data_IF_615408776953
#
_entry.id   IF_615408776953
#
_cell.length_a   1.000
_cell.length_b   1.000
_cell.length_c   1.000
_cell.angle_alpha   90.00
_cell.angle_beta   90.00
_cell.angle_gamma   90.00
#
_symmetry.space_group_name_H-M   'P 1'
#
loop_
_entity.id
_entity.type
_entity.pdbx_description
1 polymer ?
#
# COMPACT_ATOMS: atom_id res chain seq x y z
N UNK A 1 -27.93 5.78 -25.30
CA UNK A 1 -27.15 4.51 -24.95
C UNK A 1 -28.81 3.54 -24.93
N UNK A 2 -28.96 2.41 -25.45
CA UNK A 2 -29.47 1.90 -24.75
C UNK A 2 -29.67 0.52 -23.72
N UNK A 3 -30.27 0.81 -22.86
CA UNK A 3 -29.88 -0.55 -21.86
C UNK A 3 -31.29 -1.38 -21.79
N UNK A 4 -30.81 -2.17 -22.02
CA UNK A 4 -31.86 -3.24 -22.23
C UNK A 4 -31.15 -4.92 -21.58
N UNK A 5 -32.07 -5.68 -21.39
CA UNK A 5 -31.22 -6.72 -20.25
C UNK A 5 -31.80 -7.96 -21.98
N UNK A 6 -32.34 -7.85 -22.69
CA UNK A 6 -31.88 -8.05 -24.33
C UNK A 6 -30.81 -8.54 -24.75
N UNK A 7 -30.11 -9.57 -24.82
CA UNK A 7 -28.82 -10.37 -25.34
C UNK A 7 -28.72 -9.82 -26.78
N UNK A 8 -29.80 -10.29 -27.69
CA UNK A 8 -29.95 -9.32 -29.29
C UNK A 8 -30.89 -8.30 -29.18
N UNK A 9 -30.58 -7.18 -29.71
CA UNK A 9 -32.08 -7.09 -29.65
C UNK A 9 -31.48 -5.83 -30.85
N UNK A 10 -32.67 -5.14 -32.15
CA UNK A 10 -32.61 -4.57 -33.38
C UNK A 10 -32.43 -3.22 -32.68
N UNK A 11 -31.53 -2.43 -33.37
CA UNK A 11 -31.07 -0.88 -32.37
C UNK A 11 -32.64 -0.63 -33.09
N UNK A 12 -33.08 0.26 -31.49
CA UNK A 12 -34.61 1.20 -32.24
C UNK A 12 -33.40 2.55 -33.16
N UNK A 13 -34.07 3.13 -34.02
CA UNK A 13 -34.39 4.14 -35.01
C UNK A 13 -35.58 5.48 -34.22
N UNK A 14 -34.06 6.27 -33.31
CA UNK A 14 -34.91 7.28 -32.59
C UNK A 14 -35.40 8.64 -33.20
N UNK A 15 -36.31 9.31 -33.39
CA UNK A 15 -36.40 10.64 -34.21
C UNK A 15 -37.44 11.23 -32.78
N UNK A 16 -36.83 12.57 -33.41
CA UNK A 16 -37.60 13.60 -32.22
C UNK A 16 -37.64 14.68 -33.63
N UNK A 17 -38.87 15.26 -33.63
CA UNK A 17 -39.53 16.04 -34.85
C UNK A 17 -38.78 15.46 -36.24
N UNK A 18 -37.96 15.85 -36.75
CA UNK A 18 -37.17 15.78 -38.13
C UNK A 18 -36.08 15.25 -37.84
N UNK A 19 -35.04 15.01 -37.03
CA UNK A 19 -34.00 14.59 -36.30
C UNK A 19 -33.59 13.20 -35.87
N UNK A 20 -32.88 12.97 -36.33
CA UNK A 20 -32.77 11.13 -36.12
C UNK A 20 -31.63 11.43 -34.98
N UNK A 21 -31.90 10.66 -33.82
CA UNK A 21 -31.16 10.31 -32.41
C UNK A 21 -30.34 8.94 -33.01
N UNK A 22 -29.41 9.32 -32.70
CA UNK A 22 -28.02 8.15 -32.89
C UNK A 22 -27.77 7.71 -31.46
N UNK A 23 -27.91 6.28 -31.56
CA UNK A 23 -27.55 5.57 -30.48
C UNK A 23 -25.76 5.77 -29.79
N UNK A 24 -25.55 6.81 -28.51
CA UNK A 24 -24.25 6.47 -28.28
C UNK A 24 -24.17 5.41 -27.20
N UNK A 25 -23.01 4.75 -27.27
CA UNK A 25 -22.03 3.33 -26.49
C UNK A 25 -22.29 3.87 -25.18
N UNK A 26 -22.03 5.48 -24.77
CA UNK A 26 -21.65 5.55 -23.21
C UNK A 26 -22.92 6.99 -22.84
N UNK A 27 -23.23 7.17 -21.89
CA UNK A 27 -24.34 8.22 -21.59
C UNK A 27 -23.77 8.50 -20.16
N UNK A 28 -23.43 10.02 -19.61
CA UNK A 28 -22.78 10.22 -18.30
C UNK A 28 -24.72 11.13 -17.52
N UNK A 29 -24.58 10.16 -16.41
CA UNK A 29 -25.36 9.92 -15.52
C UNK A 29 -25.16 10.55 -13.86
N UNK A 30 -25.68 11.75 -13.24
CA UNK A 30 -25.10 12.27 -11.97
C UNK A 30 -23.22 12.09 -12.35
N UNK A 31 -22.30 12.15 -12.89
CA UNK A 31 -20.94 11.90 -13.05
C UNK A 31 -21.11 10.68 -13.27
N UNK A 32 -21.33 9.61 -13.08
CA UNK A 32 -20.77 8.38 -13.57
C UNK A 32 -21.37 7.71 -15.39
N UNK A 33 -20.65 7.06 -15.49
CA UNK A 33 -20.71 6.70 -16.94
C UNK A 33 -21.30 5.44 -17.25
N UNK A 34 -22.43 5.37 -17.29
CA UNK A 34 -22.81 4.20 -18.14
C UNK A 34 -22.62 3.90 -19.44
N UNK A 35 -22.07 2.71 -19.61
CA UNK A 35 -22.06 1.57 -20.80
C UNK A 35 -23.13 1.01 -21.60
N UNK A 36 -23.24 0.26 -22.25
CA UNK A 36 -24.94 -0.39 -22.50
C UNK A 36 -24.85 -2.08 -22.38
N UNK A 37 -23.70 -2.31 -21.11
CA UNK A 37 -23.61 -3.35 -20.74
C UNK A 37 -23.23 -3.28 -19.20
N UNK A 38 -23.18 -1.81 -19.05
CA UNK A 38 -23.18 -1.70 -17.58
C UNK A 38 -21.81 -2.05 -16.83
N UNK A 39 -20.73 -2.16 -17.66
CA UNK A 39 -19.52 -2.21 -17.39
C UNK A 39 -18.68 -1.69 -16.49
N UNK A 40 -19.14 -0.11 -16.86
CA UNK A 40 -18.32 0.87 -16.28
C UNK A 40 -16.45 1.36 -16.18
N UNK A 41 -16.46 0.37 -17.66
CA UNK A 41 -14.50 0.36 -17.97
C UNK A 41 -14.32 1.83 -18.00
N UNK A 42 -15.06 2.42 -19.28
CA UNK A 42 -14.79 3.97 -19.52
C UNK A 42 -15.21 5.07 -17.78
N UNK A 43 -15.97 4.41 -17.10
CA UNK A 43 -15.95 5.42 -15.77
C UNK A 43 -14.46 5.07 -14.95
N UNK A 44 -14.51 4.16 -14.96
CA UNK A 44 -13.12 3.60 -14.20
C UNK A 44 -12.08 4.31 -14.87
N UNK A 45 -11.83 4.23 -16.08
CA UNK A 45 -10.56 4.76 -16.90
C UNK A 45 -10.57 6.00 -16.97
N UNK A 46 -11.21 7.01 -16.71
CA UNK A 46 -11.69 8.27 -17.09
C UNK A 46 -11.24 8.98 -15.22
N UNK A 47 -11.93 7.93 -14.41
CA UNK A 47 -11.71 8.43 -13.08
C UNK A 47 -10.22 8.25 -12.54
N UNK A 48 -9.51 6.85 -13.29
CA UNK A 48 -7.68 6.67 -13.17
C UNK A 48 -7.30 7.64 -13.51
N UNK A 49 -7.46 7.78 -14.78
CA UNK A 49 -6.92 9.06 -15.53
C UNK A 49 -6.87 10.23 -14.52
N UNK A 50 -7.85 11.18 -14.40
CA UNK A 50 -7.89 12.15 -12.91
C UNK A 50 -6.96 11.99 -12.18
N UNK A 51 -7.02 10.47 -11.44
CA UNK A 51 -6.24 10.33 -10.35
C UNK A 51 -4.81 10.11 -10.39
N UNK A 52 -4.60 9.57 -11.97
CA UNK A 52 -3.02 9.68 -12.05
C UNK A 52 -2.60 11.02 -12.16
N UNK A 53 -3.54 11.98 -13.27
CA UNK A 53 -3.57 13.20 -13.18
C UNK A 53 -3.02 14.11 -11.28
N UNK A 54 -3.64 14.06 -10.55
CA UNK A 54 -3.94 14.45 -9.40
C UNK A 54 -2.57 14.18 -8.45
N UNK A 55 -2.19 12.80 -8.59
CA UNK A 55 -0.72 12.12 -8.05
C UNK A 55 0.51 12.51 -8.44
N UNK A 56 0.26 12.65 -9.69
CA UNK A 56 1.46 13.45 -10.70
C UNK A 56 1.92 14.92 -10.60
N UNK A 57 0.76 15.46 -9.66
CA UNK A 57 0.86 16.87 -9.41
C UNK A 57 1.06 17.04 -7.72
N UNK A 58 0.81 16.34 -7.62
CA UNK A 58 1.22 16.06 -5.49
C UNK A 58 2.55 15.35 -5.87
N UNK A 59 3.10 14.49 -6.44
CA UNK A 59 4.56 14.04 -6.51
C UNK A 59 5.67 14.97 -6.81
N UNK A 60 5.07 16.41 -7.19
CA UNK A 60 6.20 17.88 -7.70
C UNK A 60 6.48 18.03 -5.75
N UNK A 61 5.65 17.95 -5.65
CA UNK A 61 5.79 18.82 -4.09
C UNK A 61 6.47 17.56 -2.92
N UNK A 62 6.28 16.11 -3.13
CA UNK A 62 6.43 15.30 -2.11
C UNK A 62 8.08 14.63 -2.24
N UNK A 63 9.25 15.27 -2.94
CA UNK A 63 10.26 14.54 -2.86
C UNK A 63 10.97 13.91 -1.95
N UNK A 64 11.81 12.82 -2.22
CA UNK A 64 11.72 11.57 -1.26
C UNK A 64 12.50 11.82 -0.16
N UNK A 65 13.67 12.94 -1.02
CA UNK A 65 14.39 13.66 0.62
C UNK A 65 13.82 14.79 1.03
N UNK A 66 13.97 15.19 2.37
CA UNK A 66 13.87 16.58 2.79
C UNK A 66 12.09 17.31 2.49
N UNK A 67 11.44 15.79 1.88
CA UNK A 67 10.22 16.45 1.63
C UNK A 67 9.46 16.13 3.04
N UNK A 68 8.01 16.31 3.04
CA UNK A 68 7.07 16.01 3.90
C UNK A 68 6.94 14.56 4.34
N UNK A 69 6.74 14.34 5.87
CA UNK A 69 6.53 13.18 6.99
C UNK A 69 5.53 12.76 5.89
N UNK A 70 5.24 10.94 6.23
CA UNK A 70 4.12 10.21 5.35
C UNK A 70 2.94 10.31 5.97
N UNK A 71 2.36 10.90 7.10
CA UNK A 71 1.29 11.09 7.57
C UNK A 71 0.92 12.28 6.52
N UNK A 72 1.64 13.45 6.21
CA UNK A 72 1.51 14.42 5.41
C UNK A 72 0.91 14.31 4.45
N UNK A 73 2.14 13.02 3.85
CA UNK A 73 1.42 12.88 2.33
C UNK A 73 0.33 12.15 2.18
N UNK A 74 0.22 11.00 2.96
CA UNK A 74 -0.95 10.01 2.87
C UNK A 74 -2.37 10.87 3.08
N UNK A 75 -2.76 11.60 3.97
CA UNK A 75 -3.81 13.28 4.08
C UNK A 75 -3.93 13.08 2.71
N UNK A 76 -2.62 13.69 1.63
CA UNK A 76 -2.51 14.51 0.54
C UNK A 76 -3.16 13.42 -0.61
N UNK A 77 -2.72 11.76 -0.50
CA UNK A 77 -3.24 10.60 -1.48
C UNK A 77 -4.51 10.53 -1.25
N UNK A 78 -5.41 10.94 -0.04
CA UNK A 78 -6.82 10.87 -0.08
C UNK A 78 -7.88 11.67 -1.06
N UNK A 79 -7.06 12.23 -1.79
CA UNK A 79 -7.72 13.08 -3.12
C UNK A 79 -7.33 12.25 -3.86
N UNK A 80 -6.55 11.54 -4.29
CA UNK A 80 -6.52 10.13 -5.14
C UNK A 80 -7.45 9.00 -5.14
N UNK A 81 -7.32 8.51 -3.43
CA UNK A 81 -8.32 7.68 -2.96
C UNK A 81 -10.02 8.32 -3.38
N UNK A 82 -10.06 9.44 -2.75
CA UNK A 82 -11.40 10.24 -3.71
C UNK A 82 -12.27 9.86 -4.94
N UNK A 83 -11.39 10.44 -5.68
CA UNK A 83 -11.19 10.01 -7.05
C UNK A 83 -11.18 8.76 -7.88
N UNK A 84 -10.35 7.96 -7.15
CA UNK A 84 -11.23 6.50 -7.82
C UNK A 84 -12.04 6.25 -7.19
N UNK A 85 -12.57 6.26 -6.07
CA UNK A 85 -13.99 5.39 -5.58
C UNK A 85 -15.49 6.66 -5.59
N UNK A 86 -15.09 7.68 -6.45
CA UNK A 86 -16.77 7.96 -6.45
C UNK A 86 -17.42 7.53 -7.18
N UNK A 87 -18.96 7.65 -7.00
CA UNK A 87 -19.47 6.36 -6.94
C UNK A 87 -19.53 4.88 -6.93
N UNK A 88 -18.44 4.44 -6.48
CA UNK A 88 -18.07 3.60 -6.09
C UNK A 88 -19.05 1.98 -5.20
N UNK A 89 -20.07 2.95 -5.24
CA UNK A 89 -21.72 1.91 -4.62
C UNK A 89 -22.11 1.38 -6.24
N UNK A 90 -21.77 1.81 -6.91
CA UNK A 90 -22.91 1.72 -8.20
C UNK A 90 -21.79 0.83 -9.11
N UNK A 91 -20.86 0.47 -9.45
CA UNK A 91 -20.05 0.04 -10.10
C UNK A 91 -18.95 -0.87 -9.41
N UNK A 92 -18.73 -1.57 -8.15
CA UNK A 92 -17.74 -2.07 -7.47
C UNK A 92 -17.72 -3.46 -8.00
N UNK A 93 -18.90 -4.02 -7.65
CA UNK A 93 -19.13 -5.45 -8.00
C UNK A 93 -18.94 -5.95 -9.28
N UNK A 94 -19.35 -5.09 -10.01
CA UNK A 94 -18.99 -5.06 -11.78
C UNK A 94 -17.58 -5.33 -12.15
N UNK A 95 -16.62 -3.63 -11.57
CA UNK A 95 -15.35 -3.95 -11.59
C UNK A 95 -14.51 -4.52 -11.12
N UNK A 96 -14.59 -5.33 -9.73
CA UNK A 96 -14.38 -6.12 -8.74
C UNK A 96 -13.87 -7.47 -9.88
N UNK A 97 -14.84 -7.72 -10.36
CA UNK A 97 -15.20 -9.10 -11.42
C UNK A 97 -13.88 -8.77 -12.76
N UNK A 98 -13.20 -8.00 -12.89
CA UNK A 98 -12.86 -7.80 -14.49
C UNK A 98 -11.21 -7.19 -13.95
N UNK A 99 -10.03 -8.35 -13.82
CA UNK A 99 -8.84 -7.75 -13.38
C UNK A 99 -8.24 -6.45 -14.50
N UNK A 100 -8.83 -6.36 -15.71
CA UNK A 100 -8.22 -5.12 -16.48
C UNK A 100 -8.86 -4.17 -15.73
N UNK A 101 -10.20 -3.86 -15.35
CA UNK A 101 -10.45 -3.07 -14.69
C UNK A 101 -10.12 -2.48 -13.15
N UNK A 102 -9.85 -3.61 -12.94
CA UNK A 102 -8.98 -3.64 -11.45
C UNK A 102 -7.54 -2.60 -11.23
N UNK A 103 -7.13 -3.26 -12.41
CA UNK A 103 -5.78 -2.44 -12.71
C UNK A 103 -5.59 -0.74 -13.25
N UNK A 104 -6.47 -0.41 -13.59
CA UNK A 104 -7.45 0.64 -14.03
C UNK A 104 -7.35 1.78 -12.70
N UNK A 105 -7.97 1.20 -11.66
CA UNK A 105 -7.64 1.65 -10.48
C UNK A 105 -6.55 1.73 -9.50
N UNK A 106 -5.58 0.66 -9.56
CA UNK A 106 -4.74 0.02 -8.41
C UNK A 106 -3.82 0.88 -9.87
N UNK A 107 -3.06 1.32 -10.44
CA UNK A 107 -1.86 2.36 -11.13
C UNK A 107 -1.91 3.28 -10.59
N UNK A 108 -3.66 4.23 -10.73
CA UNK A 108 -3.35 5.42 -10.08
C UNK A 108 -2.75 5.35 -8.33
N UNK A 109 -3.30 4.78 -7.71
CA UNK A 109 -3.44 4.39 -6.07
C UNK A 109 -1.91 4.41 -6.27
N UNK A 110 -1.17 2.96 -6.57
CA UNK A 110 0.11 2.97 -6.67
C UNK A 110 1.33 4.56 -6.56
N UNK A 111 0.75 4.86 -7.34
CA UNK A 111 1.88 5.86 -8.16
C UNK A 111 1.82 6.89 -7.07
N UNK A 112 0.42 7.01 -6.27
CA UNK A 112 0.41 8.38 -4.90
C UNK A 112 0.87 7.23 -3.56
N UNK A 113 1.04 5.75 -3.53
CA UNK A 113 1.53 5.02 -2.51
C UNK A 113 2.63 5.22 -2.53
N UNK A 114 3.45 4.89 -3.62
CA UNK A 114 4.97 5.06 -4.03
C UNK A 114 5.63 6.22 -3.13
N UNK A 115 5.12 7.52 -3.76
CA UNK A 115 5.02 8.92 -2.69
C UNK A 115 4.95 9.26 -1.41
N UNK A 116 3.75 8.75 -0.40
CA UNK A 116 3.44 8.19 0.73
C UNK A 116 4.77 7.21 1.25
N UNK A 117 5.43 6.62 0.95
CA UNK A 117 6.40 5.95 1.63
C UNK A 117 7.84 6.31 0.90
N UNK A 118 7.52 7.20 0.10
CA UNK A 118 9.03 7.53 -0.75
C UNK A 118 9.31 6.27 -1.21
N UNK A 119 9.10 5.08 -1.90
CA UNK A 119 9.64 4.30 -2.57
C UNK A 119 10.49 4.61 -3.73
N UNK A 120 11.54 3.36 -4.36
CA UNK A 120 11.48 3.82 -5.44
C UNK A 120 10.57 3.09 -6.86
N UNK A 121 10.20 3.91 -7.87
CA UNK A 121 9.87 3.40 -8.84
C UNK A 121 9.40 2.38 -9.11
N UNK A 122 9.95 1.11 -8.76
CA UNK A 122 10.27 -0.13 -8.97
C UNK A 122 9.52 -1.23 -7.82
N UNK A 123 9.22 -0.27 -7.00
CA UNK A 123 8.44 -1.63 -5.46
C UNK A 123 6.96 -1.77 -6.34
N UNK A 124 6.55 -3.09 -5.76
CA UNK A 124 5.57 -3.35 -6.28
C UNK A 124 4.50 -2.76 -5.99
N UNK A 125 3.10 -2.96 -6.63
CA UNK A 125 1.64 -2.21 -6.07
C UNK A 125 1.36 -2.53 -4.80
N UNK A 126 1.78 -4.14 -4.52
CA UNK A 126 1.56 -4.90 -3.42
C UNK A 126 1.56 -4.37 -2.36
N UNK A 127 3.50 -4.10 -2.06
CA UNK A 127 4.44 -3.58 -1.20
C UNK A 127 3.88 -2.10 -1.08
N UNK A 128 3.74 -1.55 -1.85
CA UNK A 128 3.49 -0.08 -1.63
C UNK A 128 2.65 0.33 -1.12
N UNK A 129 1.27 -0.34 -1.31
CA UNK A 129 0.13 -0.37 -0.74
C UNK A 129 0.06 -1.08 1.15
N UNK A 130 0.44 -2.03 1.58
CA UNK A 130 0.59 -2.41 2.84
C UNK A 130 1.68 -1.30 3.47
N UNK A 131 2.67 -0.65 2.96
CA UNK A 131 3.52 0.00 3.43
C UNK A 131 2.85 1.36 3.85
N UNK A 132 2.37 1.92 3.30
CA UNK A 132 1.11 3.00 2.87
C UNK A 132 0.19 2.90 3.45
N UNK A 133 -0.19 1.91 4.30
CA UNK A 133 -1.56 1.55 4.75
C UNK A 133 -2.83 1.98 4.14
N UNK A 134 -2.78 1.74 2.52
CA UNK A 134 -3.77 2.02 1.51
C UNK A 134 -3.90 1.01 1.26
N UNK A 135 -5.39 0.42 1.41
CA UNK A 135 -6.17 -1.06 1.31
C UNK A 135 -6.31 -0.42 -0.63
N UNK A 136 -6.28 -1.77 -0.86
CA UNK A 136 -6.53 -1.76 -2.59
C UNK A 136 -7.89 -1.06 -2.71
N UNK A 137 -7.49 -0.20 -3.91
CA UNK A 137 -9.03 0.50 -4.31
C UNK A 137 -10.28 -0.23 -4.62
N UNK A 138 -10.19 -1.65 -5.04
CA UNK A 138 -11.16 -2.22 -5.64
C UNK A 138 -11.73 -2.67 -4.35
N UNK A 139 -11.25 -2.88 -3.30
CA UNK A 139 -11.55 -3.21 -2.06
C UNK A 139 -11.93 -2.58 -0.87
N UNK A 140 -11.72 -1.21 -1.40
CA UNK A 140 -12.15 -0.33 -0.58
C UNK A 140 -13.89 0.01 -1.97
N UNK A 141 -13.54 0.25 -2.63
CA UNK A 141 -14.91 0.04 -3.78
C UNK A 141 -15.95 -0.77 -3.25
N UNK A 142 -15.50 -2.27 -2.81
CA UNK A 142 -16.71 -3.14 -2.56
C UNK A 142 -16.88 -2.51 -0.93
N UNK A 143 -15.87 -2.20 0.00
CA UNK A 143 -16.27 -1.88 1.49
C UNK A 143 -17.47 -0.88 1.12
N UNK A 144 -17.18 -0.01 0.30
CA UNK A 144 -18.25 1.21 0.17
C UNK A 144 -19.43 0.70 -0.39
N UNK A 145 -19.71 -0.05 -0.93
CA UNK A 145 -20.69 -1.44 -1.60
C UNK A 145 -21.56 -1.99 -0.49
N UNK A 146 -20.59 -2.70 0.28
CA UNK A 146 -20.99 -3.28 1.39
C UNK A 146 -21.72 -2.53 2.63
N UNK A 147 -20.96 -1.15 2.89
CA UNK A 147 -21.13 -0.27 4.07
C UNK A 147 -22.52 0.19 3.28
N UNK A 148 -22.84 0.90 2.03
CA UNK A 148 -24.08 1.15 1.99
C UNK A 148 -24.98 0.29 1.68
N UNK A 149 -25.13 -0.90 1.40
CA UNK A 149 -26.35 -2.32 1.57
C UNK A 149 -26.40 -2.37 3.16
N UNK A 150 -25.48 -2.26 3.52
CA UNK A 150 -25.80 -2.73 5.37
C UNK A 150 -26.80 -1.65 5.80
N UNK A 151 -26.61 -0.19 5.34
CA UNK A 151 -27.14 1.17 5.28
C UNK A 151 -28.60 1.32 5.21
N UNK A 152 -29.11 0.48 4.04
CA UNK A 152 -30.30 -0.03 3.04
C UNK A 152 -31.15 -1.31 4.06
N UNK A 153 -30.60 -2.10 4.52
CA UNK A 153 -31.41 -2.95 5.74
C UNK A 153 -31.73 -2.37 6.72
N UNK A 154 -33.14 -2.72 6.77
CA UNK A 154 -33.76 -1.74 8.28
C UNK A 154 -33.38 -2.81 9.41
N UNK A 155 -33.17 -2.12 10.53
CA UNK A 155 -33.10 -3.35 11.59
C UNK A 155 -34.39 -4.21 12.05
N UNK A 156 -33.68 -5.16 12.42
CA UNK A 156 -34.17 -6.39 12.86
C UNK A 156 -35.52 -5.42 14.27
N UNK A 157 -36.66 -6.44 14.38
CA UNK A 157 -37.67 -5.49 15.56
C UNK A 157 -36.30 -5.86 16.85
N UNK A 158 -36.89 -4.69 17.63
CA UNK A 158 -36.46 -4.41 19.12
C UNK A 158 -34.55 -4.22 18.76
N UNK A 159 -34.03 -4.15 17.86
CA UNK A 159 -32.90 -3.86 18.15
C UNK A 159 -32.58 -2.90 17.31
N UNK A 160 -31.73 -2.04 17.82
CA UNK A 160 -31.49 -0.50 17.38
C UNK A 160 -30.91 -0.58 16.35
N UNK A 161 -30.50 1.13 15.21
CA UNK A 161 -29.88 0.39 14.18
C UNK A 161 -28.23 0.68 14.55
N UNK A 162 -27.31 -0.23 14.10
CA UNK A 162 -26.15 0.24 14.52
C UNK A 162 -25.58 1.03 13.56
N UNK A 163 -24.80 1.80 14.39
CA UNK A 163 -24.19 3.13 14.24
C UNK A 163 -23.24 2.78 12.72
N UNK A 164 -22.81 4.07 12.17
CA UNK A 164 -22.68 4.16 10.58
C UNK A 164 -20.84 4.09 11.19
N UNK A 165 -20.30 4.54 12.49
CA UNK A 165 -19.08 4.05 12.56
C UNK A 165 -19.04 2.29 12.93
N UNK A 166 -19.76 1.70 14.03
CA UNK A 166 -19.68 0.30 13.67
C UNK A 166 -19.47 -0.20 12.35
N UNK A 167 -20.98 -0.40 12.10
CA UNK A 167 -20.51 -0.15 10.29
C UNK A 167 -19.69 -0.43 9.59
N UNK A 168 -18.68 0.76 9.35
CA UNK A 168 -17.72 0.93 8.85
C UNK A 168 -16.47 0.12 9.15
N UNK A 169 -16.22 0.05 10.72
CA UNK A 169 -15.06 -0.69 11.41
C UNK A 169 -15.34 -1.79 11.13
N UNK A 170 -16.72 -2.61 10.78
CA UNK A 170 -16.94 -4.30 10.63
C UNK A 170 -16.37 -4.59 9.25
N UNK A 171 -16.99 -3.35 8.19
CA UNK A 171 -16.39 -3.57 6.65
C UNK A 171 -15.14 -3.32 6.46
N UNK A 172 -14.41 -2.78 7.66
CA UNK A 172 -12.78 -2.41 7.34
C UNK A 172 -12.47 -3.70 7.60
N UNK A 173 -12.68 -4.25 8.97
CA UNK A 173 -12.11 -5.76 9.01
C UNK A 173 -12.12 -6.30 8.20
N UNK A 174 -13.47 -6.87 7.74
CA UNK A 174 -13.94 -8.10 6.54
C UNK A 174 -12.67 -7.40 5.37
N UNK A 175 -12.36 -6.28 5.03
CA UNK A 175 -11.91 -5.66 3.96
C UNK A 175 -10.11 -6.42 3.89
N UNK A 176 -9.97 -6.06 5.25
CA UNK A 176 -8.39 -6.40 5.58
C UNK A 176 -8.09 -7.92 5.84
N UNK A 177 -9.02 -8.84 6.13
CA UNK A 177 -8.66 -10.03 5.48
C UNK A 177 -9.42 -10.74 4.19
N UNK A 178 -9.85 -9.97 3.47
CA UNK A 178 -9.53 -10.32 1.68
C UNK A 178 -8.16 -10.00 1.77
N UNK A 179 -7.78 -8.28 1.61
CA UNK A 179 -6.79 -8.16 2.17
C UNK A 179 -5.56 -9.21 2.27
N UNK A 180 -5.42 -9.65 3.49
CA UNK A 180 -4.89 -10.30 4.02
C UNK A 180 -4.70 -11.80 3.04
N UNK A 181 -5.62 -12.46 2.63
CA UNK A 181 -5.80 -13.63 1.32
C UNK A 181 -4.64 -13.47 0.41
N UNK A 182 -4.98 -12.04 -0.48
CA UNK A 182 -4.21 -11.81 -1.17
C UNK A 182 -2.71 -11.51 -1.28
N UNK A 183 -2.60 -11.07 0.32
CA UNK A 183 -0.77 -10.72 0.31
C UNK A 183 -0.51 -11.62 0.65
N UNK A 184 -0.96 -12.85 1.36
CA UNK A 184 -0.08 -14.28 1.58
C UNK A 184 0.51 -14.82 0.42
N UNK A 185 -0.49 -15.34 -0.66
CA UNK A 185 -0.15 -16.14 -1.92
C UNK A 185 0.29 -14.68 -2.90
N UNK A 186 0.87 -13.67 -2.80
CA UNK A 186 1.59 -12.94 -3.12
C UNK A 186 2.75 -13.66 -3.68
N UNK A 187 3.49 -13.27 -5.07
CA UNK A 187 4.59 -13.43 -5.71
C UNK A 187 5.74 -12.20 -5.62
N UNK A 188 4.81 -11.23 -5.77
CA UNK A 188 5.35 -9.52 -5.22
C UNK A 188 5.65 -9.16 -3.83
N UNK A 189 6.69 -8.80 -4.25
CA UNK A 189 7.02 -7.95 -2.42
C UNK A 189 7.28 -9.28 -1.75
N UNK A 190 8.29 -10.50 -1.83
CA UNK A 190 8.15 -11.16 -0.79
C UNK A 190 9.19 -11.38 0.23
N UNK A 191 10.29 -10.29 0.10
CA UNK A 191 11.13 -9.53 1.53
C UNK A 191 9.96 -8.71 2.40
N UNK A 192 9.18 -7.98 1.52
CA UNK A 192 8.48 -6.79 2.14
C UNK A 192 7.23 -7.91 3.42
N UNK A 193 7.02 -9.26 2.39
CA UNK A 193 5.90 -10.19 3.52
C UNK A 193 6.52 -10.69 4.04
N UNK A 194 7.92 -10.78 4.49
CA UNK A 194 8.42 -12.03 5.40
C UNK A 194 8.61 -10.66 6.81
N UNK A 195 8.60 -9.56 6.37
CA UNK A 195 8.80 -8.07 7.77
C UNK A 195 7.04 -7.83 8.05
N UNK A 196 6.40 -8.24 7.02
CA UNK A 196 4.64 -7.80 7.30
C UNK A 196 4.16 -9.15 6.97
N UNK A 197 3.73 -9.81 7.34
CA UNK A 197 3.31 -11.22 7.10
C UNK A 197 1.82 -11.16 7.17
N UNK A 198 1.18 -10.40 8.21
CA UNK A 198 -0.19 -9.71 8.61
C UNK A 198 -0.32 -8.70 8.94
N UNK A 199 -1.16 -8.27 7.22
CA UNK A 199 -1.66 -6.98 7.04
C UNK A 199 -2.45 -6.04 8.55
N UNK A 200 -3.41 -6.96 8.84
CA UNK A 200 -4.12 -6.80 9.61
C UNK A 200 -3.90 -6.88 11.00
N UNK A 201 -2.44 -6.93 11.60
CA UNK A 201 -1.51 -7.08 12.64
C UNK A 201 -0.98 -5.62 12.16
N UNK A 202 -0.48 -5.41 10.97
CA UNK A 202 0.13 -4.10 10.75
C UNK A 202 -0.67 -3.34 10.92
N UNK A 203 -1.98 -3.34 10.35
CA UNK A 203 -2.99 -2.12 10.58
C UNK A 203 -3.66 -1.66 12.05
N UNK A 204 -3.86 -2.98 13.14
CA UNK A 204 -4.78 -2.62 14.22
C UNK A 204 -3.29 -3.04 15.55
N UNK A 205 -1.75 -2.97 14.66
CA UNK A 205 -1.04 -2.86 16.28
C UNK A 205 -1.44 -1.85 17.25
N UNK A 206 -0.66 -2.77 18.49
CA UNK A 206 -0.84 -1.75 19.66
C UNK A 206 0.09 -0.89 19.74
N UNK A 207 1.27 -1.11 19.04
CA UNK A 207 1.90 0.20 19.43
C UNK A 207 2.14 1.76 17.97
N UNK A 208 2.07 2.74 18.19
CA UNK A 208 2.18 3.99 17.40
C UNK A 208 2.50 3.56 16.01
N UNK A 209 1.96 4.17 15.03
CA UNK A 209 2.32 3.91 13.58
C UNK A 209 3.03 4.93 13.34
N UNK A 210 4.57 4.50 13.08
CA UNK A 210 5.57 5.41 13.06
C UNK A 210 5.96 5.18 12.03
N UNK A 211 6.03 6.81 10.73
CA UNK A 211 6.19 7.06 9.92
C UNK A 211 7.05 6.33 9.40
N UNK A 212 7.38 6.06 7.94
CA UNK A 212 8.38 5.64 7.59
C UNK A 212 9.37 6.58 6.86
N UNK A 213 10.87 6.60 6.92
CA UNK A 213 11.54 7.25 5.73
C UNK A 213 11.80 6.88 4.84
N UNK A 214 12.78 7.48 4.00
CA UNK A 214 13.12 6.64 2.63
C UNK A 214 14.09 5.96 2.63
N UNK A 215 14.94 5.76 3.83
CA UNK A 215 15.83 4.48 4.25
C UNK A 215 15.16 3.44 4.76
N UNK A 216 14.58 3.72 5.88
CA UNK A 216 13.37 2.75 6.15
C UNK A 216 12.59 2.13 5.07
N UNK A 217 12.55 2.71 4.40
CA UNK A 217 11.44 2.18 2.85
C UNK A 217 12.51 1.35 1.76
N UNK A 218 13.72 1.97 2.26
CA UNK A 218 14.64 1.05 1.17
C UNK A 218 14.85 -0.46 1.83
N UNK A 219 14.85 -0.46 3.08
CA UNK A 219 15.10 -1.55 3.87
C UNK A 219 14.03 -2.60 4.09
N UNK A 220 12.65 -1.85 4.21
CA UNK A 220 11.37 -3.09 3.69
C UNK A 220 10.91 -3.12 2.64
N UNK A 221 11.41 -2.91 1.70
CA UNK A 221 11.09 -3.15 0.34
C UNK A 221 12.18 -4.23 -0.50
N UNK A 222 13.91 -3.64 0.09
CA UNK A 222 14.80 -4.31 -0.81
C UNK A 222 15.45 -3.36 -2.00
N UNK A 223 14.45 -2.56 -2.13
CA UNK A 223 14.96 -1.72 -3.57
C UNK A 223 15.70 -0.18 -2.86
N UNK A 224 17.00 0.03 -2.88
CA UNK A 224 17.68 0.87 -2.34
C UNK A 224 19.29 0.74 -2.71
N UNK A 225 20.42 0.86 -2.13
CA UNK A 225 21.97 1.10 -2.40
C UNK A 225 22.14 -0.37 -2.45
N UNK A 226 21.24 -1.38 -2.67
CA UNK A 226 22.40 -2.97 -2.84
C UNK A 226 22.40 -3.44 -4.02
N UNK A 227 23.57 -4.02 -3.84
CA UNK A 227 24.47 -3.96 -5.53
C UNK A 227 23.49 -5.33 -5.84
N UNK A 228 22.90 -6.29 -5.55
CA UNK A 228 21.96 -7.44 -5.57
C UNK A 228 20.75 -6.24 -6.62
N UNK A 229 20.35 -4.99 -6.12
CA UNK A 229 19.21 -4.19 -6.81
C UNK A 229 19.74 -3.98 -8.01
N UNK A 230 21.04 -2.93 -7.19
CA UNK A 230 21.39 -2.10 -8.64
C UNK A 230 21.64 -2.76 -9.96
N UNK A 231 22.44 -4.19 -9.90
CA UNK A 231 22.76 -4.90 -10.57
C UNK A 231 21.55 -5.30 -11.75
N UNK A 232 20.40 -5.73 -11.36
CA UNK A 232 19.11 -5.68 -12.11
C UNK A 232 18.86 -4.92 -12.42
N UNK A 233 18.86 -3.78 -12.01
CA UNK A 233 18.00 -2.35 -12.34
C UNK A 233 19.32 -1.85 -13.34
N UNK A 234 20.39 -2.49 -13.74
CA UNK A 234 21.18 -1.86 -14.74
C UNK A 234 22.66 -0.91 -14.58
N UNK A 235 22.37 -0.80 -12.99
CA UNK A 235 23.74 0.35 -12.08
C UNK A 235 24.50 0.20 -11.60
N UNK A 236 24.81 -1.48 -11.86
CA UNK A 236 25.80 -2.08 -11.07
C UNK A 236 25.96 -2.97 -11.73
N UNK A 237 27.66 -3.32 -12.05
CA UNK A 237 28.74 -4.07 -12.64
C UNK A 237 28.26 -6.10 -12.00
N UNK A 238 27.87 -5.62 -10.62
CA UNK A 238 27.39 -6.59 -9.98
C UNK A 238 26.84 -6.99 -8.85
N UNK A 239 26.65 -8.38 -8.27
CA UNK A 239 25.53 -8.72 -7.00
C UNK A 239 26.79 -8.40 -6.19
N UNK A 240 27.73 -8.59 -5.89
CA UNK A 240 28.87 -8.63 -4.50
C UNK A 240 28.86 -7.41 -3.98
N UNK A 241 28.59 -7.81 -2.75
CA UNK A 241 28.70 -6.76 -1.74
C UNK A 241 30.06 -5.78 -1.53
N UNK A 242 30.25 -4.54 -1.62
CA UNK A 242 31.68 -3.94 -1.86
C UNK A 242 32.34 -3.76 -0.37
N UNK A 243 31.37 -4.06 0.42
CA UNK A 243 32.09 -3.57 1.60
C UNK A 243 32.74 -5.23 2.32
N UNK A 244 32.10 -6.19 2.04
CA UNK A 244 32.51 -7.21 2.83
C UNK A 244 33.04 -8.63 1.43
N UNK A 245 33.05 -8.11 0.29
CA UNK A 245 32.67 -9.20 -0.69
C UNK A 245 31.94 -10.47 -0.88
N UNK A 246 30.64 -10.35 -0.22
CA UNK A 246 29.92 -11.19 -0.63
C UNK A 246 29.11 -11.33 -1.89
N UNK A 247 29.01 -12.74 -2.43
CA UNK A 247 28.57 -12.98 -3.81
C UNK A 247 26.96 -12.42 -3.64
N UNK A 248 26.66 -12.04 -3.22
CA UNK A 248 24.90 -11.08 -3.03
C UNK A 248 24.46 -10.53 -1.99
N UNK A 249 24.71 -9.00 -2.12
CA UNK A 249 24.62 -7.94 -1.49
C UNK A 249 22.65 -7.25 -1.43
N UNK A 250 21.91 -8.27 -0.68
CA UNK A 250 20.55 -8.45 -0.18
C UNK A 250 20.86 -7.13 1.00
N UNK A 251 19.04 -6.47 0.72
CA UNK A 251 18.82 -5.90 2.00
C UNK A 251 19.16 -7.01 3.35
N UNK A 252 18.50 -8.02 3.23
CA UNK A 252 19.02 -9.22 4.31
C UNK A 252 20.46 -9.56 4.72
N UNK A 253 21.35 -9.12 3.37
CA UNK A 253 22.77 -9.25 3.58
C UNK A 253 23.18 -8.17 4.45
N UNK A 254 23.23 -6.83 3.64
CA UNK A 254 23.50 -5.58 4.69
C UNK A 254 23.44 -5.64 5.48
N UNK A 255 21.91 -5.64 6.03
CA UNK A 255 21.21 -5.53 7.42
C UNK A 255 22.03 -6.66 8.64
N UNK A 256 21.49 -7.95 7.83
CA UNK A 256 21.61 -9.00 9.29
C UNK A 256 23.02 -9.65 8.83
N UNK A 257 23.94 -9.52 7.86
CA UNK A 257 24.76 -10.57 7.47
C UNK A 257 26.40 -10.20 7.39
N UNK A 258 26.57 -9.25 7.01
CA UNK A 258 27.33 -8.45 6.06
C UNK A 258 28.19 -7.59 7.24
N UNK A 259 29.57 -8.66 7.50
CA UNK A 259 30.61 -7.84 8.64
C UNK A 259 30.80 -6.79 8.92
N UNK A 260 30.95 -6.27 7.71
CA UNK A 260 31.34 -4.52 8.06
C UNK A 260 30.29 -3.53 8.38
N UNK A 261 29.20 -4.29 8.53
CA UNK A 261 28.03 -3.46 9.58
C UNK A 261 27.69 -3.96 11.02
N UNK A 262 28.93 -4.99 11.16
CA UNK A 262 28.21 -5.47 12.52
C UNK A 262 28.20 -4.74 13.72
N UNK A 263 29.05 -3.82 13.91
CA UNK A 263 29.64 -2.54 15.00
C UNK A 263 28.27 -2.02 15.02
N UNK A 264 27.32 -1.55 14.00
CA UNK A 264 26.06 -0.86 13.83
C UNK A 264 25.16 -1.96 14.50
N UNK A 265 24.90 -3.57 14.60
CA UNK A 265 23.58 -4.14 14.96
C UNK A 265 24.10 -4.35 16.75
N UNK A 266 25.39 -4.33 17.26
CA UNK A 266 25.51 -4.33 18.85
C UNK A 266 24.61 -3.87 19.64
N UNK A 267 24.49 -3.05 19.28
CA UNK A 267 23.36 -2.29 20.53
C UNK A 267 22.43 -2.92 20.15
N UNK A 268 21.45 -3.26 19.51
CA UNK A 268 20.53 -4.17 18.94
C UNK A 268 20.25 -5.97 19.56
N UNK A 269 21.53 -6.07 19.36
CA UNK A 269 21.81 -7.49 19.15
C UNK A 269 21.70 -7.45 21.26
N UNK A 270 22.27 -6.92 21.80
CA UNK A 270 22.94 -6.84 23.25
C UNK A 270 21.14 -6.56 23.77
N UNK A 271 20.31 -5.48 23.53
CA UNK A 271 19.21 -5.56 23.68
C UNK A 271 17.79 -6.67 23.71
N UNK A 272 18.18 -7.29 22.35
CA UNK A 272 17.78 -8.93 21.90
C UNK A 272 18.01 -9.94 22.99
N UNK A 273 19.59 -9.84 23.46
CA UNK A 273 20.17 -11.52 23.92
C UNK A 273 20.57 -11.69 22.90
N UNK A 274 20.96 -11.74 21.76
CA UNK A 274 20.90 -12.38 20.56
C UNK A 274 21.35 -11.69 19.19
N UNK A 275 21.72 -12.09 18.14
CA UNK A 275 22.31 -11.89 16.63
C UNK A 275 20.95 -11.25 16.14
N UNK A 276 20.54 -10.27 15.56
CA UNK A 276 19.10 -9.79 15.16
C UNK A 276 18.72 -10.86 13.73
N UNK A 277 17.71 -11.41 14.12
CA UNK A 277 16.88 -11.88 12.65
C UNK A 277 15.82 -10.94 11.61
N UNK A 278 15.43 -12.11 10.64
CA UNK A 278 14.10 -11.47 9.97
C UNK A 278 13.39 -11.27 11.16
N UNK A 279 13.16 -12.83 11.19
CA UNK A 279 12.02 -13.21 12.79
C UNK A 279 11.54 -11.81 13.48
N UNK A 280 12.63 -11.42 13.83
CA UNK A 280 13.14 -10.49 14.97
C UNK A 280 12.69 -8.70 14.51
N UNK A 281 13.08 -8.50 13.26
CA UNK A 281 12.69 -7.35 12.73
C UNK A 281 11.04 -7.59 12.66
N UNK A 282 10.26 -8.87 11.47
CA UNK A 282 9.11 -8.58 11.96
C UNK A 282 8.46 -8.41 13.13
N UNK A 283 9.31 -9.31 14.10
CA UNK A 283 8.16 -8.78 15.46
C UNK A 283 8.56 -7.36 15.76
N UNK A 284 9.59 -6.86 15.91
CA UNK A 284 9.58 -5.27 16.12
C UNK A 284 8.76 -4.69 15.30
N UNK A 285 8.66 -4.51 14.16
CA UNK A 285 7.91 -3.63 12.88
C UNK A 285 6.53 -3.81 13.49
N UNK A 286 6.36 -5.19 14.00
CA UNK A 286 4.47 -5.32 14.14
C UNK A 286 4.19 -4.80 15.16
N UNK A 287 5.51 -5.21 16.20
CA UNK A 287 5.00 -4.96 17.91
C UNK A 287 4.26 -6.13 18.27
N UNK A 288 4.00 -6.41 19.48
CA UNK A 288 3.16 -7.75 20.26
C UNK A 288 1.57 -7.43 20.21
N UNK A 289 0.89 -8.57 19.88
CA UNK A 289 -0.31 -9.04 19.89
C UNK A 289 -0.97 -8.62 21.33
N UNK A 290 -2.61 -8.50 20.97
CA UNK A 290 -2.94 -8.49 22.54
C UNK A 290 -2.75 -9.29 23.32
N UNK A 291 -2.86 -10.83 22.94
CA UNK A 291 -2.79 -12.17 23.84
C UNK A 291 -0.79 -12.30 24.58
N UNK A 292 -0.15 -11.18 23.41
CA UNK A 292 1.14 -11.17 23.86
C UNK A 292 1.62 -10.28 25.21
N UNK A 293 0.76 -9.11 25.46
CA UNK A 293 1.05 -8.42 26.54
C UNK A 293 0.08 -8.58 27.87
N UNK A 294 0.70 -8.31 28.98
CA UNK A 294 0.19 -8.50 30.42
C UNK A 294 -1.46 -8.12 30.38
N UNK A 295 -1.79 -8.55 31.05
CA UNK A 295 -3.40 -7.91 31.41
C UNK A 295 -3.17 -6.54 32.30
N UNK A 296 -1.78 -6.84 33.41
CA UNK A 296 -2.07 -6.00 34.38
C UNK A 296 -1.61 -4.39 33.58
N UNK A 297 -2.44 -3.43 34.26
CA UNK A 297 -1.45 -2.15 33.44
C UNK A 297 -0.71 -1.51 33.36
N UNK A 298 0.31 -1.86 34.60
CA UNK A 298 1.67 -1.26 34.64
C UNK A 298 2.39 -2.24 34.04
N UNK A 299 2.36 -3.58 34.27
CA UNK A 299 2.96 -4.28 33.33
C UNK A 299 3.43 -4.17 31.42
N UNK A 300 1.83 -3.98 31.27
CA UNK A 300 1.24 -3.81 30.03
C UNK A 300 2.05 -2.54 29.57
N UNK A 301 1.80 -1.57 30.19
CA UNK A 301 2.76 -0.36 29.71
C UNK A 301 3.99 -0.19 29.65
N UNK A 302 5.20 -1.15 30.70
CA UNK A 302 6.43 -1.91 30.38
C UNK A 302 6.85 -2.15 29.40
N UNK A 303 6.09 -3.64 28.47
CA UNK A 303 5.84 -4.66 27.85
C UNK A 303 5.63 -3.61 26.46
N UNK A 304 4.89 -2.66 26.37
CA UNK A 304 4.85 -1.74 25.32
C UNK A 304 5.87 -0.81 24.98
N UNK A 305 6.15 -0.11 26.64
CA UNK A 305 7.83 0.45 26.17
C UNK A 305 9.05 0.29 26.08
N UNK A 306 8.99 -1.08 26.21
CA UNK A 306 10.27 -1.92 25.89
C UNK A 306 10.05 -2.26 24.82
N UNK A 307 8.79 -2.41 23.63
CA UNK A 307 8.64 -2.95 22.58
C UNK A 307 8.79 -2.09 21.27
N UNK A 308 8.48 -0.50 21.90
CA UNK A 308 8.60 0.77 21.49
C UNK A 308 9.81 1.43 21.26
N UNK A 309 11.02 0.84 22.13
CA UNK A 309 12.07 1.03 21.84
C UNK A 309 12.75 0.45 21.01
N UNK A 310 12.29 -1.27 21.11
CA UNK A 310 12.78 -1.64 20.33
C UNK A 310 12.78 -1.17 18.67
N UNK A 311 11.53 -1.29 18.41
CA UNK A 311 11.23 -0.41 17.20
C UNK A 311 12.10 1.12 16.99
N UNK A 312 12.28 2.16 18.09
CA UNK A 312 13.32 3.36 17.91
C UNK A 312 14.72 2.74 17.56
N UNK A 313 15.11 1.57 18.10
CA UNK A 313 16.77 1.17 17.73
C UNK A 313 16.44 0.67 16.52
N UNK A 314 15.57 0.51 16.00
CA UNK A 314 15.81 -0.96 14.61
C UNK A 314 15.76 0.78 13.52
N UNK A 315 15.02 1.42 14.03
CA UNK A 315 14.32 2.52 13.10
C UNK A 315 15.91 3.37 12.80
N UNK A 316 16.74 3.62 14.27
CA UNK A 316 17.78 4.47 14.41
C UNK A 316 18.90 3.28 13.37
N UNK A 317 19.39 2.61 13.86
CA UNK A 317 19.82 1.26 13.15
C UNK A 317 20.25 1.31 11.31
N UNK A 318 18.98 1.18 10.82
CA UNK A 318 18.52 1.49 10.08
C UNK A 318 18.72 2.52 9.13
N UNK A 319 18.60 3.76 9.71
CA UNK A 319 18.85 5.11 9.00
C UNK A 319 21.09 5.53 8.87
N UNK A 320 21.04 4.58 10.00
CA UNK A 320 22.45 5.00 10.00
C UNK A 320 23.45 4.08 9.18
N UNK A 321 23.21 2.92 9.17
CA UNK A 321 23.38 2.06 7.72
C UNK A 321 23.39 2.46 6.43
N UNK A 322 22.56 2.69 6.01
CA UNK A 322 21.81 3.09 4.94
C UNK A 322 22.25 4.46 4.29
N UNK A 323 22.43 5.42 5.54
CA UNK A 323 22.91 6.67 5.22
C UNK A 323 24.00 6.51 4.68
N UNK A 324 25.01 5.93 4.96
CA UNK A 324 26.94 5.40 5.19
C UNK A 324 26.91 4.87 3.88
N UNK A 325 25.85 3.89 3.38
CA UNK A 325 26.04 2.80 2.58
C UNK A 325 24.95 3.70 1.19
N UNK A 326 24.69 4.58 1.60
CA UNK A 326 24.09 5.56 0.18
C UNK A 326 25.12 6.88 -0.13
N UNK A 327 26.15 7.14 0.43
CA UNK A 327 26.45 7.92 0.61
C UNK A 327 28.18 7.49 -0.26
N UNK A 328 28.65 6.29 0.24
CA UNK A 328 29.78 5.70 0.04
C UNK A 328 29.10 5.13 -1.28
N UNK A 329 27.79 4.82 -2.18
CA UNK A 329 27.32 4.66 -3.09
C UNK A 329 26.90 5.34 -4.25
N UNK A 330 27.17 6.92 -3.64
CA UNK A 330 27.29 7.86 -4.73
C UNK A 330 28.37 8.35 -4.97
N UNK A 331 29.87 8.20 -4.06
CA UNK A 331 31.13 8.24 -4.10
C UNK A 331 31.32 7.50 -5.15
N UNK A 332 31.03 6.09 -5.21
CA UNK A 332 31.35 5.16 -6.08
C UNK A 332 30.98 5.75 -7.47
N UNK A 333 29.25 5.86 -7.78
CA UNK A 333 28.84 5.82 -9.16
C UNK A 333 29.85 7.27 -9.51
N UNK A 334 30.29 8.61 -9.03
CA UNK A 334 30.34 9.58 -9.46
C UNK A 334 31.81 9.64 -9.70
N UNK A 335 32.57 8.37 -9.15
CA UNK A 335 34.01 8.31 -9.74
C UNK A 335 34.28 7.30 -10.41
N UNK A 336 33.21 6.39 -11.05
CA UNK A 336 33.24 5.59 -12.62
C UNK A 336 32.75 6.59 -13.08
N UNK A 337 32.25 8.19 -13.47
CA UNK A 337 31.44 8.46 -14.33
C UNK A 337 32.62 10.02 -14.62
#
# INVERSE_FOLDING_TARGET
VMLTRRWSYTAPRLRLGEHDIALSSEIRYLGVRLDGKMTFVDHVRKAGKKALASATALSRVMPNIKGPGQWKRRLLASVVESQLLYAAPVWADTVAASARSVRLLVRPQRAIALRVIRAYRTVSDEAALVLAYMPPANLLAEERARVKARRRQPPAPDVPPTSLEKIKSLERKTTLDIWQRSWAFSRKGQWTRRLIPDVRRWHDKLLPKVPTTYRVTQAMTGHGCFQYYLNRMGRAGSAVCVQCGSAIDTVEHTLLKCAYWEPYRVALADRLGHRLTVEDMSSIILGPSEDEVPEDQPERGEALEFALESLRMLYKFIEEILSIKEEEERARQNGQA
#
